data_IF_897780898041
#
_entry.id   IF_897780898041
#
_cell.length_a   1.000
_cell.length_b   1.000
_cell.length_c   1.000
_cell.angle_alpha   90.00
_cell.angle_beta   90.00
_cell.angle_gamma   90.00
#
_symmetry.space_group_name_H-M   'P 1'
#
loop_
_entity.id
_entity.type
_entity.pdbx_description
1 polymer ?
#
# COMPACT_ATOMS: atom_id res chain seq x y z
N UNK A 1 5.10 -12.93 3.20
CA UNK A 1 5.98 -12.13 3.79
C UNK A 1 5.68 -10.38 3.14
N UNK A 2 5.62 -10.37 4.75
CA UNK A 2 5.10 -8.56 4.67
C UNK A 2 6.26 -7.60 4.26
N UNK A 3 5.42 -6.98 2.84
CA UNK A 3 6.74 -5.70 2.38
C UNK A 3 6.86 -4.66 3.89
N UNK A 4 7.75 -5.02 4.76
CA UNK A 4 8.04 -3.88 6.02
C UNK A 4 8.61 -2.53 5.22
N UNK A 5 7.91 -1.62 6.07
CA UNK A 5 8.48 0.09 6.05
C UNK A 5 9.76 -0.06 5.64
N UNK A 6 10.54 -1.10 5.90
CA UNK A 6 12.23 -0.35 5.16
C UNK A 6 12.48 -0.91 4.13
N UNK A 7 11.29 -0.89 3.39
CA UNK A 7 11.80 -1.22 1.65
C UNK A 7 10.96 0.61 1.54
N UNK A 8 11.03 1.80 2.27
CA UNK A 8 11.49 3.06 2.18
C UNK A 8 12.68 3.92 2.53
N UNK A 9 13.45 3.40 2.59
CA UNK A 9 14.70 3.53 3.00
C UNK A 9 15.97 4.04 1.84
N UNK A 10 15.53 3.24 0.65
CA UNK A 10 16.41 4.02 -0.45
C UNK A 10 15.58 4.71 -1.87
N UNK A 11 15.64 5.96 -1.92
CA UNK A 11 15.75 6.26 -3.45
C UNK A 11 15.90 5.60 -4.43
N UNK A 12 15.21 5.83 -5.98
CA UNK A 12 16.16 4.90 -7.08
C UNK A 12 17.34 6.25 -7.64
N UNK A 13 17.72 6.73 -6.73
CA UNK A 13 19.51 6.80 -6.45
C UNK A 13 20.21 6.32 -6.14
N UNK A 14 19.60 6.46 -4.48
CA UNK A 14 20.57 5.57 -3.81
C UNK A 14 20.58 4.26 -4.17
N UNK A 15 19.55 3.17 -4.77
CA UNK A 15 19.48 1.79 -5.20
C UNK A 15 20.64 1.90 -6.62
N UNK A 16 20.45 3.14 -7.07
CA UNK A 16 21.31 2.69 -8.18
C UNK A 16 22.71 3.10 -8.17
N UNK A 17 23.25 3.58 -7.15
CA UNK A 17 24.78 3.89 -6.62
C UNK A 17 25.09 2.22 -6.11
N UNK A 18 24.25 1.59 -5.27
CA UNK A 18 24.79 0.60 -4.52
C UNK A 18 24.55 -0.64 -5.74
N UNK A 19 23.91 -1.13 -6.81
CA UNK A 19 23.59 -1.47 -7.70
C UNK A 19 24.68 -1.17 -9.01
N UNK A 20 25.44 -0.02 -8.48
CA UNK A 20 26.24 0.13 -10.38
C UNK A 20 25.38 0.10 -11.56
N UNK A 21 24.28 0.96 -11.14
CA UNK A 21 23.49 0.85 -12.65
C UNK A 21 22.58 2.53 -12.63
N UNK A 22 22.21 2.13 -13.55
CA UNK A 22 21.20 3.98 -14.03
C UNK A 22 20.64 4.15 -13.12
N UNK A 23 19.91 5.35 -12.88
CA UNK A 23 18.69 5.50 -11.61
C UNK A 23 17.26 4.62 -12.86
N UNK A 24 17.76 5.28 -13.92
CA UNK A 24 16.46 4.93 -15.15
C UNK A 24 16.25 3.14 -14.91
N UNK A 25 17.41 2.77 -14.91
CA UNK A 25 17.51 1.20 -15.38
C UNK A 25 17.04 0.65 -13.80
N UNK A 26 17.26 1.34 -12.34
CA UNK A 26 16.44 0.92 -11.52
C UNK A 26 15.35 1.45 -11.28
N UNK A 27 14.83 2.23 -11.97
CA UNK A 27 13.53 2.26 -11.66
C UNK A 27 12.63 1.28 -13.14
N UNK A 28 13.45 1.34 -13.91
CA UNK A 28 12.65 -0.02 -14.61
C UNK A 28 12.82 -1.47 -13.99
N UNK A 29 13.59 -1.85 -13.19
CA UNK A 29 13.64 -2.98 -12.38
C UNK A 29 13.09 -3.29 -11.51
N UNK A 30 13.18 -1.75 -10.43
CA UNK A 30 11.98 -1.98 -9.19
C UNK A 30 10.93 -1.70 -9.60
N UNK A 31 10.28 -1.03 -10.18
CA UNK A 31 8.64 -0.88 -10.33
C UNK A 31 8.34 -2.25 -11.05
N UNK A 32 7.19 -2.37 -10.16
CA UNK A 32 6.17 -3.34 -10.40
C UNK A 32 5.35 -2.58 -11.52
N UNK A 33 4.77 -3.24 -12.35
CA UNK A 33 4.06 -2.77 -13.56
C UNK A 33 2.80 -1.89 -13.03
N UNK A 34 2.71 -1.27 -13.53
CA UNK A 34 1.63 0.06 -12.86
C UNK A 34 0.09 -0.21 -12.76
N UNK A 35 0.05 -0.99 -13.41
CA UNK A 35 -1.57 -2.11 -13.43
C UNK A 35 -1.36 -2.79 -12.11
N UNK A 36 -0.45 -3.11 -12.31
CA UNK A 36 -0.36 -4.13 -11.01
C UNK A 36 -0.30 -3.91 -9.50
N UNK A 37 0.39 -2.53 -9.36
CA UNK A 37 0.49 -1.58 -8.36
C UNK A 37 -0.88 -1.37 -7.67
N UNK A 38 -1.79 -0.52 -8.77
CA UNK A 38 -3.00 -0.40 -8.87
C UNK A 38 -4.18 -1.28 -8.34
N UNK A 39 -3.84 -2.57 -8.90
CA UNK A 39 -4.44 -3.94 -8.60
C UNK A 39 -4.33 -4.41 -7.25
N UNK A 40 -2.82 -4.48 -6.51
CA UNK A 40 -2.58 -4.47 -5.43
C UNK A 40 -3.45 -3.26 -4.42
N UNK A 41 -3.33 -2.49 -4.82
CA UNK A 41 -3.87 -0.73 -4.23
C UNK A 41 -5.65 -1.16 -4.26
N UNK A 42 -6.00 -1.55 -5.26
CA UNK A 42 -7.37 -1.86 -4.96
C UNK A 42 -7.68 -2.93 -4.12
N UNK A 43 -7.43 -3.92 -4.29
CA UNK A 43 -7.59 -4.90 -3.25
C UNK A 43 -7.61 -4.39 -1.96
N UNK A 44 -6.68 -4.13 -1.40
CA UNK A 44 -6.42 -3.69 -0.35
C UNK A 44 -7.68 -2.56 0.20
N UNK A 45 -8.02 -1.95 -0.17
CA UNK A 45 -9.17 -0.78 -0.26
C UNK A 45 -10.20 -1.49 -0.15
N UNK A 46 -10.62 -2.66 -0.97
CA UNK A 46 -11.93 -3.53 -1.04
C UNK A 46 -11.80 -4.24 0.34
N UNK A 47 -10.63 -4.93 0.68
CA UNK A 47 -10.74 -5.64 2.06
C UNK A 47 -10.74 -4.64 3.09
N UNK A 48 -10.29 -3.81 3.14
CA UNK A 48 -10.18 -2.47 3.95
C UNK A 48 -12.17 -2.58 4.47
N UNK A 49 -12.57 -1.90 3.78
CA UNK A 49 -14.22 -1.91 3.52
C UNK A 49 -14.95 -3.41 3.89
N UNK A 50 -14.36 -4.49 3.78
CA UNK A 50 -15.42 -5.71 3.71
C UNK A 50 -15.08 -5.66 5.15
N UNK A 51 -14.00 -5.77 5.87
CA UNK A 51 -13.81 -5.97 7.37
C UNK A 51 -14.74 -5.41 7.97
N UNK A 52 -14.09 -3.61 7.70
CA UNK A 52 -15.15 -2.70 8.60
C UNK A 52 -16.70 -2.91 8.43
N UNK A 53 -16.93 -3.91 7.30
CA UNK A 53 -18.56 -4.13 6.71
C UNK A 53 -19.08 -5.30 7.63
N UNK A 54 -18.27 -6.16 8.15
CA UNK A 54 -18.33 -7.15 8.69
C UNK A 54 -17.97 -6.99 10.31
N UNK A 55 -17.78 -5.49 10.87
CA UNK A 55 -17.59 -5.00 12.53
C UNK A 55 -16.24 -4.93 12.91
N UNK A 56 -15.37 -4.96 12.27
CA UNK A 56 -14.21 -5.15 12.83
C UNK A 56 -14.07 -3.95 12.62
N UNK A 57 -13.21 -3.23 13.54
CA UNK A 57 -12.61 -1.60 14.30
C UNK A 57 -11.29 -1.40 13.92
N UNK A 58 -11.19 -0.48 13.31
CA UNK A 58 -9.68 -0.11 12.76
C UNK A 58 -8.82 -0.53 12.77
N UNK A 59 -8.23 -0.95 14.19
CA UNK A 59 -7.07 -1.53 14.83
C UNK A 59 -7.19 -2.84 14.50
N UNK A 60 -8.38 -3.21 14.42
CA UNK A 60 -8.03 -4.90 14.03
C UNK A 60 -7.71 -4.87 12.62
N UNK A 61 -8.19 -4.00 11.85
CA UNK A 61 -8.02 -4.14 10.52
C UNK A 61 -6.91 -4.01 9.88
N UNK A 62 -5.77 -2.91 10.75
CA UNK A 62 -5.09 -2.43 10.65
C UNK A 62 -4.17 -2.99 10.88
N UNK A 63 -3.81 -4.49 11.94
CA UNK A 63 -3.00 -5.27 12.29
C UNK A 63 -3.55 -6.58 11.49
N UNK A 64 -4.26 -7.28 10.71
CA UNK A 64 -4.95 -8.19 9.78
C UNK A 64 -4.09 -7.69 8.43
N UNK A 65 -4.02 -6.32 8.09
CA UNK A 65 -3.88 -6.05 6.78
C UNK A 65 -2.35 -5.86 6.66
N UNK A 66 -2.02 -5.13 7.63
CA UNK A 66 -0.28 -4.86 8.14
C UNK A 66 0.09 -3.25 7.43
N UNK A 67 -1.28 -2.48 7.76
CA UNK A 67 -1.12 -1.33 7.73
C UNK A 67 -1.58 -0.30 8.76
N UNK A 68 -0.97 1.06 8.26
CA UNK A 68 -1.31 2.06 9.29
C UNK A 68 -2.33 2.29 9.53
N UNK A 69 -2.98 2.47 10.37
CA UNK A 69 -5.13 2.31 11.21
C UNK A 69 -5.29 3.33 11.09
N UNK A 70 -4.32 4.84 10.90
CA UNK A 70 -4.59 6.21 9.69
C UNK A 70 -5.28 5.90 8.48
N UNK A 71 -4.82 5.06 7.59
CA UNK A 71 -4.81 4.57 6.46
C UNK A 71 -6.25 4.27 6.23
N UNK A 72 -6.55 3.32 6.90
CA UNK A 72 -7.64 2.66 7.38
C UNK A 72 -8.87 3.82 7.89
N UNK A 73 -8.52 4.20 8.83
CA UNK A 73 -9.53 5.23 8.82
C UNK A 73 -9.68 6.62 7.37
N UNK A 74 -9.13 7.10 6.90
CA UNK A 74 -8.91 7.58 5.99
C UNK A 74 -9.96 7.22 4.79
N UNK A 75 -9.85 5.75 4.47
CA UNK A 75 -10.37 4.51 3.73
C UNK A 75 -11.97 4.69 3.90
N UNK A 76 -12.00 4.34 5.21
CA UNK A 76 -13.75 4.41 6.48
C UNK A 76 -14.17 5.73 5.38
N UNK A 77 -13.82 6.90 5.50
CA UNK A 77 -14.03 8.46 5.59
C UNK A 77 -14.44 8.52 3.95
N UNK A 78 -13.46 8.12 3.50
CA UNK A 78 -13.81 8.19 1.47
C UNK A 78 -14.92 7.71 0.76
N UNK A 79 -15.40 6.11 1.98
CA UNK A 79 -16.19 5.39 1.36
C UNK A 79 -17.59 5.47 1.81
N UNK A 80 -17.29 6.43 3.47
CA UNK A 80 -18.61 7.48 3.37
C UNK A 80 -19.15 8.42 2.91
N UNK A 81 -18.37 8.98 2.31
CA UNK A 81 -18.54 10.34 1.59
C UNK A 81 -18.43 9.73 0.25
N UNK A 82 -18.14 8.93 -0.45
CA UNK A 82 -18.78 8.64 -1.47
C UNK A 82 -20.16 7.57 -1.40
N UNK A 83 -20.59 6.95 -0.67
CA UNK A 83 -21.78 6.82 0.05
C UNK A 83 -21.76 5.13 -0.55
N UNK A 84 -20.62 4.60 0.03
CA UNK A 84 -20.43 3.28 -0.93
C UNK A 84 -20.36 2.27 0.79
N UNK A 85 -20.44 2.99 1.93
CA UNK A 85 -21.26 1.91 2.39
C UNK A 85 -21.41 3.29 3.75
#
# INVERSE_FOLDING_TARGET
MAITRAQRALTARELAETFNRSPRTIRRIIAEERSSYEARAQDRRARILELHAQGFGVRAIARELEVDPGLVSKRIKEAREAGTI
#
